data_IF_426206033574
#
_entry.id   IF_426206033574
#
_cell.length_a   1.000
_cell.length_b   1.000
_cell.length_c   1.000
_cell.angle_alpha   90.00
_cell.angle_beta   90.00
_cell.angle_gamma   90.00
#
_symmetry.space_group_name_H-M   'P 1'
#
loop_
_entity.id
_entity.type
_entity.pdbx_description
1 polymer ?
#
# COMPACT_ATOMS: atom_id res chain seq x y z
N UNK A 1 12.67 -13.69 5.70
CA UNK A 1 11.50 -13.13 5.26
C UNK A 1 12.36 -11.48 4.83
N UNK A 2 12.37 -11.31 3.68
CA UNK A 2 13.05 -9.77 3.38
C UNK A 2 12.26 -8.65 3.83
N UNK A 3 12.80 -7.51 4.11
CA UNK A 3 11.93 -6.20 4.35
C UNK A 3 10.85 -6.13 3.31
N UNK A 4 10.75 -6.53 2.24
CA UNK A 4 9.61 -5.92 1.56
C UNK A 4 8.20 -7.39 1.82
N UNK A 5 8.46 -8.47 2.32
CA UNK A 5 7.71 -9.78 2.68
C UNK A 5 7.13 -9.02 3.74
N UNK A 6 8.03 -8.90 4.98
CA UNK A 6 7.78 -8.31 6.40
C UNK A 6 6.59 -7.28 6.03
N UNK A 7 6.66 -6.27 5.43
CA UNK A 7 6.13 -5.17 5.10
C UNK A 7 4.83 -5.98 4.42
N UNK A 8 4.57 -6.61 3.80
CA UNK A 8 3.20 -6.78 3.25
C UNK A 8 2.57 -8.01 4.15
N UNK A 9 3.12 -8.63 4.73
CA UNK A 9 3.22 -9.32 6.21
C UNK A 9 2.13 -8.91 7.36
N UNK A 10 2.98 -8.04 7.21
CA UNK A 10 2.47 -6.75 8.64
C UNK A 10 1.19 -6.00 7.95
N UNK A 11 1.33 -5.56 6.45
CA UNK A 11 0.08 -5.38 5.75
C UNK A 11 -1.44 -6.17 6.13
N UNK A 12 -1.23 -7.28 5.66
CA UNK A 12 -2.54 -8.29 5.46
C UNK A 12 -2.80 -8.57 7.48
N UNK A 13 -1.89 -8.59 8.17
CA UNK A 13 -1.92 -8.55 9.65
C UNK A 13 -3.09 -7.56 10.64
N UNK A 14 -3.21 -6.38 9.23
CA UNK A 14 -3.57 -5.18 10.18
C UNK A 14 -2.36 -4.09 11.02
N UNK A 15 -1.11 -4.73 10.91
CA UNK A 15 0.09 -4.48 11.81
C UNK A 15 0.85 -3.41 11.09
N UNK A 16 0.00 -1.75 11.61
CA UNK A 16 0.77 -0.30 11.22
C UNK A 16 1.75 -0.36 11.78
N UNK A 17 2.10 -0.91 12.90
CA UNK A 17 3.56 -1.14 14.18
C UNK A 17 4.56 -1.46 13.03
N UNK A 18 4.61 -2.70 12.38
CA UNK A 18 5.41 -3.99 12.06
C UNK A 18 5.41 -3.48 10.34
N UNK A 19 4.84 -2.73 9.67
CA UNK A 19 4.86 -1.72 8.23
C UNK A 19 6.07 -1.02 8.58
N UNK A 20 6.09 0.14 9.80
CA UNK A 20 6.60 0.96 9.88
C UNK A 20 8.32 1.05 10.25
N UNK A 21 7.63 -0.39 10.89
CA UNK A 21 8.96 -0.84 11.14
C UNK A 21 10.13 -1.32 10.33
N UNK A 22 9.52 -1.36 9.00
CA UNK A 22 10.28 -1.87 8.03
C UNK A 22 10.62 -0.70 6.82
N UNK A 23 10.09 0.76 7.23
CA UNK A 23 10.32 2.16 6.80
C UNK A 23 11.76 2.49 7.55
N UNK A 24 12.31 3.52 6.62
CA UNK A 24 13.49 4.38 7.27
C UNK A 24 12.66 5.74 7.50
N UNK A 25 13.01 6.63 8.65
CA UNK A 25 12.37 7.91 9.05
C UNK A 25 11.78 8.83 8.12
N UNK A 26 12.55 8.96 6.98
CA UNK A 26 12.21 9.58 6.20
C UNK A 26 11.57 9.40 4.65
N UNK A 27 10.92 8.13 4.90
CA UNK A 27 10.72 7.38 3.70
C UNK A 27 9.25 8.54 2.96
N UNK A 28 9.62 8.01 1.31
CA UNK A 28 8.91 8.54 0.47
C UNK A 28 7.60 7.86 -0.53
N UNK A 29 6.42 7.86 -0.12
CA UNK A 29 5.47 7.82 -0.08
C UNK A 29 4.35 8.07 -1.45
N UNK A 30 4.45 7.52 -2.20
CA UNK A 30 3.56 7.81 -3.64
C UNK A 30 2.12 6.94 -4.09
N UNK A 31 1.39 7.30 -4.14
CA UNK A 31 0.38 6.28 -4.61
C UNK A 31 -0.35 6.99 -5.98
N UNK A 32 -1.10 6.37 -7.42
CA UNK A 32 -1.07 6.49 -8.16
C UNK A 32 -0.32 7.90 -8.86
N UNK A 33 0.74 8.06 -8.90
CA UNK A 33 1.55 9.35 -8.98
C UNK A 33 1.11 10.67 -8.25
N UNK A 34 0.23 10.43 -7.15
CA UNK A 34 -0.21 11.48 -6.33
C UNK A 34 0.48 12.42 -5.86
N UNK A 35 -0.01 13.31 -4.77
CA UNK A 35 0.87 14.15 -3.76
C UNK A 35 1.52 13.34 -2.74
N UNK A 36 3.33 12.98 -2.97
CA UNK A 36 4.31 13.04 -2.22
C UNK A 36 4.14 13.38 -0.28
N UNK A 37 3.83 11.87 0.15
CA UNK A 37 3.76 11.78 1.63
C UNK A 37 5.90 11.75 1.76
N UNK A 38 6.45 12.50 2.91
CA UNK A 38 7.52 11.89 3.18
C UNK A 38 7.28 12.16 4.89
N UNK A 39 8.35 11.12 5.48
CA UNK A 39 8.20 10.21 7.01
C UNK A 39 7.52 9.26 7.30
N UNK A 40 7.56 8.74 8.27
CA UNK A 40 6.80 7.20 9.08
C UNK A 40 5.78 8.19 9.42
N UNK A 41 5.20 9.26 10.17
CA UNK A 41 4.32 10.05 10.74
C UNK A 41 3.35 10.37 9.57
N UNK A 42 3.96 10.83 8.21
CA UNK A 42 2.91 11.14 7.54
C UNK A 42 2.33 9.59 6.69
N UNK A 43 3.19 8.23 6.97
CA UNK A 43 2.59 7.05 6.65
C UNK A 43 1.83 6.56 7.34
N UNK A 44 1.99 6.80 8.57
CA UNK A 44 1.05 6.71 9.61
C UNK A 44 -0.26 6.75 9.53
N UNK A 45 -0.31 8.83 9.26
CA UNK A 45 -1.96 8.66 9.25
C UNK A 45 -2.30 8.86 8.01
N UNK A 46 -1.77 8.32 6.68
CA UNK A 46 -2.35 7.43 5.84
C UNK A 46 -3.09 6.44 6.01
N UNK A 47 -2.17 5.50 6.82
CA UNK A 47 -2.37 4.15 7.18
C UNK A 47 -4.01 4.26 8.07
N UNK A 48 -3.73 5.39 9.12
CA UNK A 48 -5.00 5.32 9.63
C UNK A 48 -6.50 5.78 9.07
N UNK A 49 -5.84 6.72 7.75
CA UNK A 49 -6.60 7.20 6.79
C UNK A 49 -7.78 5.61 6.12
N UNK A 50 -6.92 4.71 5.45
CA UNK A 50 -6.89 3.68 5.01
C UNK A 50 -7.47 2.84 5.71
N UNK A 51 -7.45 2.49 6.85
CA UNK A 51 -7.85 1.78 7.72
C UNK A 51 -9.36 1.87 7.98
N UNK A 52 -9.69 3.41 8.21
CA UNK A 52 -11.29 4.01 8.57
C UNK A 52 -12.16 3.73 7.47
N UNK A 53 -11.41 4.25 6.01
CA UNK A 53 -12.20 3.87 5.09
C UNK A 53 -12.58 2.54 4.48
N UNK A 54 -11.32 1.80 4.31
CA UNK A 54 -10.97 0.59 3.49
C UNK A 54 -10.63 -0.47 4.47
N UNK A 55 -11.44 -1.80 4.42
CA UNK A 55 -10.70 -3.36 4.45
C UNK A 55 -9.95 -4.14 3.78
N UNK A 56 -8.86 -3.97 3.21
CA UNK A 56 -8.05 -4.90 2.24
C UNK A 56 -6.96 -5.61 2.77
N UNK A 57 -7.01 -7.13 1.63
CA UNK A 57 -6.33 -8.30 1.95
C UNK A 57 -5.30 -8.34 0.67
N UNK A 58 -4.34 -8.47 0.99
CA UNK A 58 -3.45 -8.50 -0.45
C UNK A 58 -3.25 -9.81 -0.76
N UNK A 59 -3.62 -10.48 -2.25
CA UNK A 59 -3.48 -11.88 -2.50
C UNK A 59 -2.59 -11.98 -3.58
N UNK A 60 -2.25 -13.84 -4.31
CA UNK A 60 -1.24 -13.74 -5.05
C UNK A 60 -0.25 -12.61 -5.70
N UNK A 61 0.68 -12.37 -4.55
CA UNK A 61 1.72 -12.15 -3.84
C UNK A 61 2.90 -12.66 -4.79
N UNK A 62 3.44 -11.87 -5.82
CA UNK A 62 4.82 -11.84 -6.06
C UNK A 62 5.73 -11.12 -6.36
N UNK A 63 6.73 -11.13 -4.99
CA UNK A 63 7.48 -9.84 -5.21
C UNK A 63 9.02 -10.34 -6.39
N UNK A 64 9.42 -9.38 -6.66
CA UNK A 64 10.62 -9.47 -7.68
C UNK A 64 12.12 -8.20 -6.90
N UNK A 65 13.05 -8.34 -7.04
CA UNK A 65 14.05 -7.76 -6.75
C UNK A 65 15.52 -7.87 -7.56
N UNK A 66 16.23 -6.65 -7.71
CA UNK A 66 17.18 -5.85 -8.58
C UNK A 66 18.29 -5.14 -7.82
N UNK A 67 19.38 -4.93 -8.65
CA UNK A 67 20.29 -4.55 -7.90
C UNK A 67 20.67 -5.05 -6.54
N UNK A 68 20.71 -5.77 -6.10
CA UNK A 68 21.28 -6.29 -5.19
C UNK A 68 20.29 -6.06 -3.69
N UNK A 69 18.96 -6.10 -3.92
CA UNK A 69 17.75 -6.12 -3.08
C UNK A 69 17.74 -4.43 -2.99
N UNK A 70 18.50 -3.20 -3.81
CA UNK A 70 18.29 -2.19 -3.82
C UNK A 70 17.35 -1.33 -3.86
N UNK A 71 16.55 -2.21 -5.13
CA UNK A 71 15.48 -2.24 -5.61
C UNK A 71 14.10 -3.36 -5.98
N UNK A 72 13.40 -2.73 -5.29
CA UNK A 72 12.04 -4.20 -5.39
C UNK A 72 10.65 -3.68 -6.13
N UNK A 73 10.12 -4.91 -6.23
CA UNK A 73 8.80 -4.52 -7.13
C UNK A 73 7.59 -5.69 -6.62
N UNK A 74 6.61 -5.63 -6.54
CA UNK A 74 5.66 -6.68 -6.33
C UNK A 74 3.80 -6.18 -6.61
N UNK A 75 3.51 -7.18 -7.83
CA UNK A 75 2.48 -7.69 -7.97
C UNK A 75 1.30 -8.10 -7.09
N UNK A 76 0.33 -8.02 -7.07
CA UNK A 76 -0.72 -8.78 -6.10
C UNK A 76 -1.85 -8.05 -6.63
N UNK A 77 -2.75 -8.92 -6.01
CA UNK A 77 -4.33 -8.47 -6.14
C UNK A 77 -5.00 -7.99 -5.17
N UNK A 78 -5.74 -6.80 -4.56
CA UNK A 78 -6.51 -6.40 -3.61
C UNK A 78 -7.54 -6.66 -3.65
N UNK A 79 -7.94 -7.59 -2.59
CA UNK A 79 -9.58 -7.76 -2.39
C UNK A 79 -10.03 -6.74 -1.26
N UNK A 80 -11.00 -5.90 -1.44
CA UNK A 80 -11.37 -4.99 -0.26
C UNK A 80 -12.97 -5.18 -0.22
N UNK A 81 -13.02 -3.70 0.74
CA UNK A 81 -14.64 -3.72 1.30
C UNK A 81 -14.18 -1.83 1.59
N UNK A 82 -15.24 -1.26 0.90
CA UNK A 82 -15.31 -0.01 1.10
C UNK A 82 -16.06 0.37 2.50
N UNK A 83 -15.67 0.73 3.14
CA UNK A 83 -16.49 0.72 4.80
C UNK A 83 -17.01 2.75 4.92
N UNK A 84 -15.98 3.50 4.52
CA UNK A 84 -16.61 4.88 5.06
C UNK A 84 -16.17 5.53 3.65
N UNK A 85 -16.76 6.51 3.36
CA UNK A 85 -16.67 7.51 2.31
C UNK A 85 -15.51 8.09 1.97
N UNK A 86 -14.31 7.98 1.21
CA UNK A 86 -13.07 8.70 1.10
C UNK A 86 -14.04 9.83 0.35
N UNK A 87 -12.98 10.86 0.87
CA UNK A 87 -13.41 12.51 0.18
C UNK A 87 -12.92 12.42 -1.30
N UNK A 88 -14.12 12.84 -1.73
CA UNK A 88 -13.82 13.46 -3.49
C UNK A 88 -13.92 11.41 -4.58
N UNK A 89 -13.98 11.08 -3.83
CA UNK A 89 -15.10 9.03 -4.54
C UNK A 89 -15.91 9.12 -4.10
N UNK A 90 -16.70 7.93 -4.48
CA UNK A 90 -18.32 7.76 -4.51
C UNK A 90 -18.18 7.28 -3.21
N UNK A 91 -19.22 7.62 -2.88
CA UNK A 91 -20.15 7.06 -1.70
C UNK A 91 -20.12 5.63 -1.18
N UNK A 92 -19.60 5.53 0.16
CA UNK A 92 -19.13 3.90 0.43
C UNK A 92 -20.29 3.27 1.47
N UNK A 93 -20.39 2.12 0.75
CA UNK A 93 -22.36 1.45 1.08
C UNK A 93 -21.80 -0.17 1.75
N UNK A 94 -20.51 -0.21 2.06
CA UNK A 94 -20.07 -1.53 1.93
C UNK A 94 -19.43 -2.60 0.81
N UNK A 95 -19.21 -2.05 -0.36
CA UNK A 95 -18.93 -2.60 -1.68
C UNK A 95 -17.83 -3.43 -1.51
N UNK A 96 -18.15 -4.25 -2.10
CA UNK A 96 -16.74 -5.12 -2.68
C UNK A 96 -16.13 -4.96 -3.88
N UNK A 97 -14.20 -5.02 -3.83
CA UNK A 97 -13.81 -4.81 -4.61
C UNK A 97 -12.72 -5.47 -5.10
N UNK A 98 -12.18 -5.71 -6.15
CA UNK A 98 -11.18 -6.72 -6.56
C UNK A 98 -10.32 -6.05 -7.40
N UNK A 99 -8.72 -5.90 -7.77
CA UNK A 99 -8.45 -5.15 -8.56
C UNK A 99 -6.77 -5.73 -8.42
N UNK A 100 -6.36 -5.45 -9.62
CA UNK A 100 -4.77 -6.00 -9.39
C UNK A 100 -3.94 -5.17 -9.21
N UNK A 101 -2.67 -4.87 -8.54
CA UNK A 101 -2.03 -3.65 -8.23
C UNK A 101 -0.66 -4.10 -7.95
N UNK A 102 0.65 -2.86 -7.98
CA UNK A 102 2.02 -2.97 -8.00
C UNK A 102 2.41 -1.88 -7.38
N UNK A 103 3.24 -2.11 -6.65
CA UNK A 103 4.25 -1.55 -5.90
C UNK A 103 5.79 -1.41 -6.09
N UNK A 104 6.14 -0.24 -5.76
CA UNK A 104 7.47 -0.17 -6.49
C UNK A 104 8.32 0.23 -5.17
N UNK A 105 9.41 -0.50 -4.83
CA UNK A 105 10.40 -0.17 -3.84
C UNK A 105 11.93 0.63 -3.99
N UNK A 106 12.12 1.16 -2.83
CA UNK A 106 14.02 1.75 -3.18
C UNK A 106 13.97 0.69 -1.88
N UNK A 107 15.05 -0.04 -1.38
CA UNK A 107 15.76 0.04 -0.14
C UNK A 107 16.80 0.37 0.23
N UNK A 108 17.60 0.83 1.45
CA UNK A 108 18.55 1.27 1.78
C UNK A 108 19.22 0.70 3.15
N UNK A 109 20.09 0.41 3.11
CA UNK A 109 20.35 -0.36 4.82
C UNK A 109 18.95 -1.01 5.71
N UNK A 110 18.33 -2.39 5.20
CA UNK A 110 17.64 -3.02 5.27
C UNK A 110 16.47 -2.25 5.66
N UNK A 111 16.30 -1.08 5.11
CA UNK A 111 14.85 -0.24 5.04
C UNK A 111 14.19 -0.05 3.61
N UNK A 112 13.04 0.35 3.84
CA UNK A 112 12.53 1.07 2.71
C UNK A 112 12.68 1.99 3.00
N UNK A 113 13.08 3.05 1.76
CA UNK A 113 12.99 4.32 1.61
C UNK A 113 12.23 5.01 0.70
N UNK A 114 11.60 4.18 -0.21
CA UNK A 114 10.37 4.76 -1.06
C UNK A 114 9.24 3.83 -1.35
N UNK A 115 8.30 4.05 -1.85
CA UNK A 115 7.16 2.99 -1.68
C UNK A 115 6.27 3.91 -2.81
N UNK A 116 6.04 3.23 -3.55
CA UNK A 116 5.58 4.02 -4.89
C UNK A 116 4.20 2.59 -5.36
N UNK A 117 2.99 3.19 -5.23
CA UNK A 117 1.95 2.12 -5.76
C UNK A 117 1.08 2.68 -6.63
N UNK A 118 0.57 1.70 -7.66
CA UNK A 118 -0.15 1.98 -8.98
C UNK A 118 -1.67 0.98 -8.76
N UNK A 119 -2.49 1.42 -8.54
CA UNK A 119 -3.94 0.72 -9.43
C UNK A 119 -4.31 1.52 -10.00
N UNK A 120 -5.50 0.61 -10.67
CA UNK A 120 -6.76 1.53 -11.59
C UNK A 120 -7.49 2.45 -10.95
N UNK A 121 -7.68 3.13 -10.79
CA UNK A 121 -8.80 4.16 -10.27
C UNK A 121 -10.13 4.05 -10.81
N UNK A 122 -9.99 4.37 -11.92
CA UNK A 122 -11.16 4.13 -12.97
C UNK A 122 -11.81 2.64 -12.71
N UNK A 123 -11.23 1.52 -12.86
CA UNK A 123 -11.65 0.41 -12.42
C UNK A 123 -12.27 0.38 -11.01
N UNK A 124 -11.65 0.97 -9.89
CA UNK A 124 -12.04 0.77 -8.60
C UNK A 124 -13.16 1.67 -8.43
N UNK A 125 -12.92 2.88 -9.27
CA UNK A 125 -14.59 3.80 -9.36
C UNK A 125 -15.50 2.95 -9.60
N UNK A 126 -15.17 2.03 -11.08
CA UNK A 126 -16.79 1.49 -11.44
C UNK A 126 -17.54 0.41 -10.70
N UNK A 127 -16.43 -0.22 -10.09
CA UNK A 127 -16.45 -1.51 -9.11
C UNK A 127 -17.40 -0.88 -7.81
N UNK A 128 -17.27 0.34 -7.60
CA UNK A 128 -17.68 0.99 -6.38
C UNK A 128 -18.96 2.16 -6.62
N UNK A 129 -19.31 1.94 -7.97
CA UNK A 129 -20.09 2.92 -8.23
C UNK A 129 -21.66 2.61 -8.09
#
# INVERSE_FOLDING_TARGET
MDVIERYFAAFNAGDVDGMLACLSEDVAHHVNEGKVRVGKEAFRAFCAHMNRCYREELTDMVVFSANAGERAAAEYVVNGTYLETDEGLPEAKGQNYQLPAGSFFNVSDGKITRVTTYYNLADWTAQVA
#
